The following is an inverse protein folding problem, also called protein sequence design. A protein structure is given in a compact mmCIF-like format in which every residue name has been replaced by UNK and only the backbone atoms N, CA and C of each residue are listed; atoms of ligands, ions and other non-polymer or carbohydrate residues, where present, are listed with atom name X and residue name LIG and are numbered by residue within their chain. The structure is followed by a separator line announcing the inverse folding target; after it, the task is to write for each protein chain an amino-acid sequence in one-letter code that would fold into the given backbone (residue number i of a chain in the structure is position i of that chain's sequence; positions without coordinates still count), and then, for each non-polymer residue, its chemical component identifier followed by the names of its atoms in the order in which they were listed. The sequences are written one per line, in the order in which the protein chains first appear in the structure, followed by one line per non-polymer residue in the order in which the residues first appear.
data_IF_144952162845
#
_entry.id   IF_144952162845
#
_cell.length_a   1.000
_cell.length_b   1.000
_cell.length_c   1.000
_cell.angle_alpha   90.00
_cell.angle_beta   90.00
_cell.angle_gamma   90.00
#
_symmetry.space_group_name_H-M   'P 1'
#
loop_
_entity.id
_entity.type
_entity.pdbx_description
1 polymer ?
#
# COMPACT_ATOMS: atom_id res chain seq x y z
N UNK A 1 4.84 12.25 14.44
CA UNK A 1 5.51 13.30 13.99
C UNK A 1 5.37 13.34 12.67
N UNK A 2 5.77 14.26 11.81
CA UNK A 2 5.96 14.99 10.62
C UNK A 2 7.07 13.83 10.10
N UNK A 3 7.22 13.38 8.91
CA UNK A 3 8.01 13.02 7.75
C UNK A 3 9.02 12.25 8.21
N UNK A 4 7.85 11.41 9.12
CA UNK A 4 8.27 9.89 9.84
C UNK A 4 9.32 9.12 8.45
N UNK A 5 10.71 8.50 8.68
CA UNK A 5 11.50 7.82 7.54
C UNK A 5 11.40 8.29 6.52
N UNK A 6 11.13 9.99 6.14
CA UNK A 6 11.73 10.58 5.31
C UNK A 6 13.29 10.27 4.34
N UNK A 7 13.45 10.10 3.65
CA UNK A 7 14.95 9.44 2.70
C UNK A 7 15.32 8.92 3.44
N UNK A 8 14.77 7.88 3.75
CA UNK A 8 15.90 6.51 4.86
C UNK A 8 16.52 5.63 3.54
N UNK A 9 17.41 5.39 3.71
CA UNK A 9 18.40 4.69 2.42
C UNK A 9 18.44 3.63 2.55
N UNK A 10 19.15 2.59 2.04
CA UNK A 10 19.06 1.05 1.84
C UNK A 10 19.74 0.90 3.28
N UNK A 11 19.56 -0.53 3.46
CA UNK A 11 19.99 -0.84 5.01
C UNK A 11 19.57 -0.20 6.13
N UNK A 12 18.61 0.41 6.39
CA UNK A 12 18.44 1.46 7.74
C UNK A 12 16.95 1.09 7.54
N UNK A 13 16.33 0.28 8.84
CA UNK A 13 15.08 -0.34 9.00
C UNK A 13 14.67 0.51 10.39
N UNK A 14 13.14 1.53 10.08
CA UNK A 14 12.37 1.65 10.95
C UNK A 14 11.53 1.14 11.24
N UNK A 15 11.16 0.63 12.50
CA UNK A 15 9.85 0.27 13.13
C UNK A 15 9.14 1.13 13.86
N UNK A 16 7.71 1.87 13.68
CA UNK A 16 7.00 2.60 14.75
C UNK A 16 6.29 1.55 15.17
N UNK A 17 5.54 1.50 16.46
CA UNK A 17 4.31 1.66 16.81
C UNK A 17 3.86 2.39 17.29
N UNK A 18 2.58 2.99 16.88
CA UNK A 18 1.79 3.90 16.83
C UNK A 18 1.45 4.82 16.16
N UNK A 19 1.04 6.35 15.75
CA UNK A 19 0.44 6.70 14.54
C UNK A 19 1.95 7.72 14.04
N UNK A 20 1.74 8.08 12.92
CA UNK A 20 3.05 8.75 12.26
C UNK A 20 1.63 9.81 10.93
N UNK A 21 2.07 11.41 11.26
CA UNK A 21 1.40 12.15 10.16
C UNK A 21 1.61 12.09 9.07
N UNK A 22 1.68 13.67 8.49
CA UNK A 22 1.83 13.67 6.82
C UNK A 22 3.37 13.37 6.42
N UNK A 23 3.56 12.93 5.14
CA UNK A 23 4.92 12.70 4.65
C UNK A 23 5.40 11.62 5.42
N UNK A 24 4.85 10.85 5.66
CA UNK A 24 5.81 9.10 6.01
C UNK A 24 6.57 8.71 4.81
N UNK A 25 7.77 8.25 4.86
CA UNK A 25 8.53 7.78 3.63
C UNK A 25 8.69 8.73 2.67
N UNK A 26 8.64 10.24 2.48
CA UNK A 26 8.88 11.42 1.61
C UNK A 26 10.07 10.61 1.13
N UNK A 27 10.35 10.62 -0.12
CA UNK A 27 11.63 10.43 -1.06
C UNK A 27 12.52 8.93 -0.52
N UNK A 28 11.92 8.45 0.07
CA UNK A 28 12.20 6.99 0.76
C UNK A 28 13.26 6.08 -0.37
N UNK A 29 14.49 6.21 0.28
CA UNK A 29 15.81 5.52 -1.03
C UNK A 29 16.48 4.78 -0.84
N UNK A 30 15.32 3.25 -0.20
CA UNK A 30 15.95 1.86 -0.34
C UNK A 30 15.71 1.69 1.39
N UNK A 31 15.95 2.22 2.40
CA UNK A 31 15.21 1.31 3.51
C UNK A 31 13.82 0.55 3.53
N UNK A 32 13.86 0.28 5.04
CA UNK A 32 12.51 -0.16 4.92
C UNK A 32 11.85 0.30 6.47
N UNK A 33 10.63 0.47 6.25
CA UNK A 33 9.26 1.19 6.98
C UNK A 33 8.54 0.37 7.42
N UNK A 34 8.30 0.42 8.86
CA UNK A 34 6.98 -0.77 8.66
C UNK A 34 6.13 -0.18 10.36
N UNK A 35 5.24 0.35 10.19
CA UNK A 35 4.20 1.06 10.86
C UNK A 35 3.05 0.49 11.82
N UNK A 36 2.69 0.10 12.72
CA UNK A 36 1.52 -0.65 13.15
C UNK A 36 0.74 0.28 14.66
N UNK A 37 -0.24 -0.45 14.85
CA UNK A 37 -0.80 0.25 15.84
C UNK A 37 -0.05 -0.08 17.24
N UNK A 38 -0.15 0.69 18.18
CA UNK A 38 0.26 0.46 19.47
C UNK A 38 -0.59 -0.64 20.08
N UNK A 39 0.00 -1.56 20.83
CA UNK A 39 -0.66 -2.61 22.10
C UNK A 39 -1.73 -2.31 22.36
N UNK A 40 -1.92 -1.70 22.87
CA UNK A 40 -3.31 -1.06 24.10
C UNK A 40 -4.67 -0.12 22.90
N UNK A 41 -3.96 -0.13 21.57
CA UNK A 41 -5.17 0.56 20.28
C UNK A 41 -6.23 -0.70 20.07
N UNK A 42 -7.26 -0.74 20.59
CA UNK A 42 -8.37 -1.72 20.84
C UNK A 42 -8.91 -1.92 19.28
N UNK A 43 -9.79 -2.44 19.00
CA UNK A 43 -10.55 -2.55 17.66
C UNK A 43 -9.61 -3.37 16.53
N UNK A 44 -9.95 -3.13 15.55
CA UNK A 44 -9.60 -4.08 14.15
C UNK A 44 -8.27 -2.48 13.40
N UNK A 45 -7.08 -2.77 13.14
CA UNK A 45 -6.33 -1.72 12.52
C UNK A 45 -6.82 -1.60 10.68
N UNK A 46 -7.31 -2.75 10.19
CA UNK A 46 -7.86 -2.20 9.09
C UNK A 46 -9.23 -0.96 9.01
N UNK A 47 -9.40 -0.80 9.82
CA UNK A 47 -10.36 0.25 10.27
C UNK A 47 -10.17 1.36 10.59
N UNK A 48 -8.65 2.03 11.02
CA UNK A 48 -8.38 3.16 11.59
C UNK A 48 -6.90 3.32 10.53
N UNK A 49 -7.19 4.85 10.93
CA UNK A 49 -6.20 5.41 9.89
C UNK A 49 -5.03 5.76 10.50
N UNK A 50 -3.66 5.05 10.71
CA UNK A 50 -2.82 5.03 11.44
C UNK A 50 -1.49 5.77 10.87
N UNK A 51 -1.74 6.51 9.24
CA UNK A 51 -0.22 7.10 8.90
C UNK A 51 -1.19 8.36 8.05
N UNK A 52 -0.83 9.63 8.09
CA UNK A 52 -1.18 10.37 7.57
C UNK A 52 -1.92 10.88 6.24
N UNK A 53 -1.53 11.88 5.25
CA UNK A 53 -1.81 12.59 4.13
C UNK A 53 0.11 12.62 3.28
N UNK A 54 -0.28 12.01 2.41
CA UNK A 54 1.01 12.38 1.27
C UNK A 54 2.30 11.30 1.65
N UNK A 55 1.50 10.07 1.86
CA UNK A 55 2.62 9.21 2.34
C UNK A 55 3.62 8.46 1.13
N UNK A 56 4.65 8.63 0.97
CA UNK A 56 5.90 7.93 0.47
C UNK A 56 6.00 8.74 -0.82
N UNK A 57 5.47 10.21 -1.12
CA UNK A 57 5.74 11.06 -1.89
C UNK A 57 7.02 11.14 -2.47
N UNK A 58 6.84 10.80 -3.73
CA UNK A 58 8.99 10.83 -4.63
C UNK A 58 9.76 9.85 -4.01
N UNK A 59 8.90 8.68 -3.11
CA UNK A 59 9.68 7.51 -2.78
C UNK A 59 10.41 6.65 -4.14
N UNK A 60 11.76 6.37 -4.15
CA UNK A 60 12.56 6.04 -5.29
C UNK A 60 13.00 4.47 -5.16
N UNK A 61 12.71 4.05 -3.85
CA UNK A 61 13.35 1.91 -3.73
C UNK A 61 13.10 2.40 -2.27
N UNK A 62 12.66 0.72 -1.52
CA UNK A 62 12.24 0.40 -0.33
C UNK A 62 10.98 -0.16 -0.71
N UNK A 63 10.77 -0.50 0.80
CA UNK A 63 9.83 -0.82 0.95
C UNK A 63 9.13 -0.40 2.28
N UNK A 64 7.98 -0.24 2.10
CA UNK A 64 6.91 0.19 3.47
C UNK A 64 5.25 -0.24 3.78
N UNK A 65 5.60 -0.99 5.07
CA UNK A 65 4.50 -1.64 5.37
C UNK A 65 3.55 -1.01 6.25
N UNK A 66 2.13 -0.96 6.02
CA UNK A 66 1.19 0.03 7.29
C UNK A 66 0.29 -0.96 7.54
N UNK A 67 0.23 -1.20 8.69
CA UNK A 67 -0.61 -2.03 9.02
C UNK A 67 -2.12 -1.12 9.53
N UNK A 68 -2.66 -0.36 9.02
CA UNK A 68 -4.09 0.50 8.95
C UNK A 68 -4.15 0.95 7.80
N UNK A 69 -4.94 1.73 7.97
CA UNK A 69 -5.48 2.91 6.79
C UNK A 69 -4.32 4.04 7.05
N UNK A 70 -3.75 4.36 5.11
CA UNK A 70 -3.61 5.90 5.47
C UNK A 70 -4.28 6.91 4.60
N UNK A 71 -4.10 8.14 5.04
CA UNK A 71 -5.09 9.00 4.79
C UNK A 71 -4.57 9.73 2.77
N UNK A 72 -5.22 10.74 2.25
CA UNK A 72 -5.20 10.80 1.36
C UNK A 72 -3.63 11.22 0.36
N UNK A 73 -3.92 11.15 -0.80
CA UNK A 73 -2.47 10.77 -1.82
C UNK A 73 -1.04 9.78 -1.36
N UNK A 74 -1.71 8.23 -0.80
CA UNK A 74 -0.91 7.46 -0.58
C UNK A 74 -0.12 6.78 -2.39
N UNK A 75 1.59 7.57 -1.94
CA UNK A 75 2.22 6.68 -3.16
C UNK A 75 2.27 7.60 -4.58
N UNK A 76 1.72 9.10 -4.06
CA UNK A 76 2.06 9.87 -5.29
C UNK A 76 3.48 10.09 -5.92
N UNK A 77 3.58 9.97 -6.55
CA UNK A 77 4.81 10.03 -7.54
C UNK A 77 6.02 9.31 -7.05
N UNK A 78 5.16 8.06 -6.35
CA UNK A 78 5.95 6.96 -6.23
C UNK A 78 7.14 6.65 -7.31
N UNK A 79 8.33 6.48 -7.76
CA UNK A 79 8.75 5.75 -8.86
C UNK A 79 9.31 4.86 -8.96
N UNK A 80 9.52 3.78 -7.41
CA UNK A 80 9.96 2.42 -7.05
C UNK A 80 10.04 2.19 -5.79
N UNK A 81 9.56 2.13 -5.05
CA UNK A 81 9.18 1.71 -3.92
C UNK A 81 8.40 0.75 -3.90
N UNK A 82 8.44 -0.27 -2.78
CA UNK A 82 6.86 -1.07 -2.77
C UNK A 82 5.92 -0.95 -1.19
N UNK A 83 5.04 -0.85 -1.60
CA UNK A 83 4.00 -0.39 -0.40
C UNK A 83 2.73 -1.72 -0.66
N UNK A 84 3.02 -1.46 0.98
CA UNK A 84 1.53 -2.60 1.50
C UNK A 84 0.65 -1.91 2.53
N UNK A 85 -0.25 -1.38 2.52
CA UNK A 85 -1.30 -0.57 3.24
C UNK A 85 -2.60 -1.06 3.48
N UNK A 86 -3.43 -1.66 4.71
CA UNK A 86 -4.54 -1.93 4.68
C UNK A 86 -5.70 -0.90 4.09
N UNK A 87 -5.26 0.28 3.49
CA UNK A 87 -6.57 1.45 3.16
C UNK A 87 -5.81 2.82 2.74
N UNK A 88 -6.91 3.43 2.53
CA UNK A 88 -6.18 4.57 1.39
C UNK A 88 -7.27 5.61 1.34
N UNK A 89 -7.30 6.70 1.43
CA UNK A 89 -8.10 7.66 1.15
C UNK A 89 -8.23 8.06 -0.38
N UNK A 90 -8.49 9.28 -0.65
CA UNK A 90 -8.78 10.14 -2.00
C UNK A 90 -7.24 10.22 -3.18
N UNK A 91 -7.05 10.40 -4.07
CA UNK A 91 -5.83 10.60 -4.89
C UNK A 91 -4.54 9.24 -4.58
N UNK A 92 -5.12 8.34 -4.00
CA UNK A 92 -4.04 6.58 -4.09
C UNK A 92 -3.45 7.00 -5.64
N UNK A 93 -1.88 6.47 -5.53
CA UNK A 93 -0.80 6.30 -7.00
C UNK A 93 -1.23 7.24 -7.58
N UNK A 94 -1.67 8.88 -7.11
CA UNK A 94 -1.83 9.61 -8.65
C UNK A 94 -0.40 10.13 -9.16
N UNK A 95 -0.25 10.11 -10.19
CA UNK A 95 1.34 10.58 -10.98
C UNK A 95 2.19 9.34 -10.64
N UNK A 96 1.99 8.09 -10.09
CA UNK A 96 2.93 6.83 -9.80
C UNK A 96 3.69 6.84 -11.22
N UNK A 97 4.94 6.67 -11.36
CA UNK A 97 6.07 6.48 -12.18
C UNK A 97 6.85 5.33 -12.15
N UNK A 98 6.43 4.29 -10.95
CA UNK A 98 7.31 3.03 -10.69
C UNK A 98 7.15 2.53 -9.58
N UNK A 99 7.60 1.34 -9.21
CA UNK A 99 6.91 0.56 -7.76
C UNK A 99 5.95 -0.60 -7.93
N UNK A 100 5.55 -0.81 -6.78
CA UNK A 100 4.81 -1.58 -6.66
C UNK A 100 3.74 -1.06 -5.21
N UNK A 101 2.73 -1.36 -5.41
CA UNK A 101 1.51 -0.66 -4.50
C UNK A 101 0.50 -2.04 -4.05
N UNK A 102 0.24 -2.33 -2.84
CA UNK A 102 -0.96 -3.24 -2.52
C UNK A 102 -1.65 -2.78 -1.75
N UNK A 103 -2.58 -2.95 -2.46
CA UNK A 103 -4.15 -2.35 -1.23
C UNK A 103 -4.88 -3.42 -0.64
N UNK A 104 -5.22 -3.94 0.50
CA UNK A 104 -5.58 -4.64 1.20
C UNK A 104 -7.11 -4.67 1.91
N UNK A 105 -7.29 -3.35 1.58
CA UNK A 105 -8.69 -2.83 1.83
C UNK A 105 -9.11 -1.62 1.25
N UNK A 106 -10.26 -0.44 1.84
CA UNK A 106 -10.73 0.39 1.03
C UNK A 106 -10.01 1.72 0.27
N UNK A 107 -10.48 2.03 -1.10
CA UNK A 107 -9.71 2.83 -1.55
C UNK A 107 -10.47 4.28 -1.60
N UNK A 108 -10.54 5.70 -1.28
CA UNK A 108 -10.98 6.73 -1.96
C UNK A 108 -11.15 6.89 -3.82
N UNK A 109 -11.76 7.92 -3.96
CA UNK A 109 -11.93 8.77 -5.48
C UNK A 109 -10.57 8.56 -6.39
N UNK A 110 -10.62 9.02 -7.44
CA UNK A 110 -9.66 9.24 -8.18
C UNK A 110 -8.12 8.76 -8.22
N UNK A 111 -8.28 7.14 -7.50
CA UNK A 111 -7.27 6.17 -7.66
C UNK A 111 -6.44 6.06 -8.83
N UNK A 112 -4.95 6.01 -8.78
CA UNK A 112 -4.46 6.08 -10.28
C UNK A 112 -4.14 7.25 -11.36
N UNK A 113 -4.65 8.19 -10.66
CA UNK A 113 -5.00 9.30 -11.74
C UNK A 113 -3.12 9.82 -12.27
N UNK A 114 -3.22 10.19 -13.36
CA UNK A 114 -2.09 10.18 -13.79
C UNK A 114 -0.83 9.38 -13.82
N UNK A 115 -1.21 7.98 -13.62
CA UNK A 115 -0.22 7.26 -13.24
C UNK A 115 0.08 6.52 -14.74
N UNK A 116 1.86 6.69 -14.72
CA UNK A 116 2.58 6.22 -16.07
C UNK A 116 3.26 5.12 -15.58
N UNK A 117 3.43 3.97 -14.76
CA UNK A 117 4.18 3.77 -14.63
C UNK A 117 4.06 2.85 -13.20
N UNK A 118 4.60 1.40 -13.10
CA UNK A 118 4.31 0.96 -12.13
C UNK A 118 3.34 -0.44 -12.03
N UNK A 119 2.87 -0.96 -11.14
CA UNK A 119 1.78 -1.47 -10.54
C UNK A 119 1.27 -1.51 -9.66
N UNK A 120 -0.45 -1.55 -9.48
CA UNK A 120 -0.76 -1.72 -8.19
C UNK A 120 -1.19 -2.67 -8.06
N UNK A 121 -1.68 -3.26 -6.96
CA UNK A 121 -3.06 -4.14 -6.74
C UNK A 121 -3.70 -4.01 -5.55
N UNK A 122 -5.19 -4.09 -5.90
CA UNK A 122 -6.28 -3.71 -5.02
C UNK A 122 -6.92 -5.16 -4.77
N UNK A 123 -7.26 -5.32 -3.33
CA UNK A 123 -8.21 -6.16 -3.41
C UNK A 123 -9.51 -5.94 -3.34
N UNK A 124 -10.27 -6.14 -4.41
CA UNK A 124 -11.31 -5.77 -4.56
C UNK A 124 -12.38 -6.92 -4.29
N UNK A 125 -13.31 -7.19 -3.06
CA UNK A 125 -13.77 -8.67 -2.59
C UNK A 125 -15.59 -8.19 -3.15
N UNK A 126 -15.92 -6.94 -3.23
CA UNK A 126 -17.30 -6.51 -3.80
C UNK A 126 -17.05 -5.50 -4.99
N UNK A 127 -16.23 -5.75 -5.49
CA UNK A 127 -16.30 -5.56 -7.08
C UNK A 127 -16.42 -3.85 -7.39
N UNK A 128 -16.28 -3.26 -6.13
CA UNK A 128 -16.13 -1.45 -6.44
C UNK A 128 -15.26 -0.94 -6.71
N UNK A 129 -14.02 -1.53 -6.63
CA UNK A 129 -13.11 -0.84 -7.44
C UNK A 129 -12.90 0.15 -8.47
N UNK A 130 -14.01 -0.53 -9.57
CA UNK A 130 -13.56 0.37 -10.94
C UNK A 130 -14.62 1.72 -11.13
N UNK A 131 -15.32 1.65 -10.39
CA UNK A 131 -16.00 3.04 -9.98
C UNK A 131 -15.21 4.26 -8.81
N UNK A 132 -14.11 3.80 -8.50
CA UNK A 132 -13.14 4.58 -7.88
C UNK A 132 -11.81 5.33 -8.62
N UNK A 133 -11.55 3.75 -9.60
CA UNK A 133 -10.26 4.19 -9.95
C UNK A 133 -10.48 5.30 -10.94
N UNK A 134 -8.95 6.16 -11.76
CA UNK A 134 -9.36 6.70 -12.71
C UNK A 134 -8.37 6.16 -13.69
N UNK A 135 -9.35 5.70 -14.78
CA UNK A 135 -8.96 4.78 -15.61
C UNK A 135 -8.78 5.53 -17.19
N UNK A 136 -8.24 7.08 -17.21
CA UNK A 136 -7.91 7.55 -18.45
C UNK A 136 -6.25 7.13 -18.86
N UNK A 137 -5.65 6.70 -17.86
CA UNK A 137 -4.37 6.27 -18.40
C UNK A 137 -3.63 4.90 -17.98
N UNK A 138 -4.68 4.13 -17.12
CA UNK A 138 -4.65 2.80 -16.76
C UNK A 138 -5.71 1.90 -17.35
N UNK A 139 -5.30 0.31 -17.18
CA UNK A 139 -5.78 -0.27 -17.56
C UNK A 139 -6.34 -1.22 -16.39
N UNK A 140 -7.20 -1.66 -16.01
CA UNK A 140 -7.65 -2.58 -14.91
C UNK A 140 -7.75 -4.22 -15.14
N UNK A 141 -7.25 -5.16 -14.88
CA UNK A 141 -6.90 -6.60 -14.92
C UNK A 141 -7.19 -7.21 -14.12
N UNK A 142 -7.39 -8.75 -14.60
CA UNK A 142 -7.45 -9.55 -13.59
C UNK A 142 -6.16 -9.95 -12.85
N UNK A 143 -5.86 -10.67 -12.05
CA UNK A 143 -4.19 -11.01 -11.67
C UNK A 143 -4.45 -12.80 -12.02
N UNK A 144 -3.52 -12.75 -13.52
CA UNK A 144 -3.98 -14.03 -13.75
C UNK A 144 -2.47 -15.19 -14.19
N UNK A 145 -1.28 -14.20 -13.65
CA UNK A 145 -0.01 -14.71 -13.85
C UNK A 145 0.38 -15.27 -12.98
N UNK A 146 0.42 -16.42 -12.48
CA UNK A 146 1.33 -17.42 -11.66
C UNK A 146 2.88 -16.37 -10.85
N UNK A 147 3.66 -16.18 -11.41
CA UNK A 147 4.44 -15.65 -11.15
C UNK A 147 4.40 -14.77 -10.21
N UNK A 148 3.48 -13.50 -10.92
CA UNK A 148 3.05 -12.32 -9.94
C UNK A 148 1.94 -12.70 -8.94
N UNK A 149 1.57 -13.87 -8.90
CA UNK A 149 0.75 -13.96 -7.66
C UNK A 149 1.62 -14.45 -6.58
N UNK A 150 2.68 -15.26 -6.91
CA UNK A 150 3.73 -16.08 -5.83
C UNK A 150 4.33 -14.71 -5.44
N UNK A 151 4.78 -13.43 -6.27
CA UNK A 151 5.15 -12.34 -5.54
C UNK A 151 4.38 -11.82 -4.38
N UNK A 152 2.90 -11.36 -5.20
CA UNK A 152 2.04 -10.69 -4.07
C UNK A 152 1.95 -11.79 -2.94
N UNK A 153 1.53 -12.60 -3.16
CA UNK A 153 1.76 -13.42 -1.83
C UNK A 153 2.50 -13.45 -0.67
N UNK A 154 3.88 -13.64 -1.59
CA UNK A 154 5.25 -12.81 -0.88
C UNK A 154 5.47 -11.65 -0.37
N UNK A 155 4.75 -10.51 -0.77
CA UNK A 155 5.15 -9.06 -0.30
C UNK A 155 3.50 -9.28 1.12
N UNK A 156 2.77 -9.66 0.97
CA UNK A 156 1.45 -9.99 1.92
C UNK A 156 1.83 -10.99 3.22
N UNK A 157 2.84 -11.36 3.00
CA UNK A 157 3.39 -12.20 4.08
C UNK A 157 4.37 -11.65 4.81
N UNK A 158 5.00 -10.86 3.68
CA UNK A 158 6.20 -9.85 4.38
C UNK A 158 5.66 -8.50 5.49
N UNK A 159 4.22 -8.64 5.26
CA UNK A 159 3.40 -7.29 5.27
C UNK A 159 3.52 -7.66 7.18
N UNK A 160 2.78 -9.16 6.93
CA UNK A 160 2.32 -10.09 8.27
C UNK A 160 3.37 -9.91 9.12
N UNK A 161 5.01 -10.39 8.40
CA UNK A 161 5.95 -10.35 9.67
C UNK A 161 6.25 -9.18 9.71
N UNK A 162 6.27 -8.06 9.70
CA UNK A 162 6.76 -6.37 9.50
C UNK A 162 5.64 -5.97 10.57
N UNK A 163 4.51 -6.26 10.32
CA UNK A 163 3.48 -5.63 10.98
C UNK A 163 2.81 -6.50 11.85
N UNK A 164 2.98 -7.89 12.32
CA UNK A 164 1.93 -8.46 12.75
C UNK A 164 0.10 -8.40 12.23
N UNK A 165 -0.11 -7.92 11.15
CA UNK A 165 -1.30 -7.38 10.38
C UNK A 165 -2.11 -8.86 10.49
N UNK A 166 -3.08 -8.47 11.55
CA UNK A 166 -4.41 -9.58 11.24
C UNK A 166 -5.06 -9.88 10.19
N UNK A 167 -5.27 -8.66 9.32
CA UNK A 167 -6.19 -8.80 7.93
C UNK A 167 -5.32 -9.53 7.33
N UNK A 168 -4.10 -8.97 7.18
CA UNK A 168 -2.69 -10.42 6.10
C UNK A 168 -3.04 -11.27 6.54
N UNK A 169 -2.69 -12.27 7.42
CA UNK A 169 -3.11 -13.47 7.88
C UNK A 169 -4.56 -13.85 7.89
N UNK A 170 -5.84 -12.96 7.45
CA UNK A 170 -7.03 -13.50 7.59
C UNK A 170 -7.10 -14.06 5.68
N UNK A 171 -6.10 -12.85 4.98
CA UNK A 171 -6.05 -12.72 3.70
C UNK A 171 -5.58 -14.34 2.99
N UNK A 172 -4.21 -14.39 3.90
CA UNK A 172 -3.10 -15.61 3.68
C UNK A 172 -4.04 -16.79 4.07
N UNK A 173 -4.73 -17.17 5.36
CA UNK A 173 -5.26 -18.08 5.38
C UNK A 173 -6.47 -18.77 4.49
N UNK A 174 -6.93 -17.75 3.52
CA UNK A 174 -8.19 -17.95 2.36
C UNK A 174 -7.50 -17.46 0.99
N UNK A 175 -6.36 -18.08 1.18
CA UNK A 175 -5.66 -17.31 -0.37
C UNK A 175 -6.03 -17.88 -1.36
N UNK A 176 -6.75 -19.30 -1.65
CA UNK A 176 -7.21 -19.58 -2.69
C UNK A 176 -8.19 -18.84 -3.40
N UNK A 177 -9.70 -17.98 -2.52
CA UNK A 177 -10.22 -17.10 -2.64
C UNK A 177 -9.70 -15.66 -2.75
N UNK A 178 -8.99 -15.47 -2.05
CA UNK A 178 -8.94 -14.53 -1.82
C UNK A 178 -8.03 -13.43 -3.43
N UNK A 179 -7.05 -14.57 -3.94
CA UNK A 179 -6.29 -13.63 -4.80
C UNK A 179 -7.24 -13.90 -6.14
N UNK A 180 -8.28 -14.45 -6.30
CA UNK A 180 -8.72 -14.03 -7.94
C UNK A 180 -9.55 -12.70 -7.49
N UNK A 181 -10.09 -11.96 -6.27
CA UNK A 181 -10.47 -10.70 -5.93
C UNK A 181 -9.83 -9.53 -6.23
N UNK A 182 -8.27 -9.54 -6.70
CA UNK A 182 -7.20 -8.71 -6.67
C UNK A 182 -7.24 -8.02 -8.13
N UNK A 183 -7.20 -6.68 -8.23
CA UNK A 183 -7.46 -6.63 -9.27
C UNK A 183 -5.93 -5.68 -9.50
N UNK A 184 -5.32 -5.52 -10.69
CA UNK A 184 -4.51 -5.05 -11.63
C UNK A 184 -4.00 -3.98 -11.82
N UNK A 185 -3.69 -2.74 -11.44
CA UNK A 185 -3.96 -1.83 -11.89
C UNK A 185 -2.25 -1.29 -12.76
N UNK A 186 -2.22 -1.13 -14.43
CA UNK A 186 -1.61 -1.47 -14.95
C UNK A 186 -1.40 -0.01 -15.88
N UNK A 187 -0.31 0.79 -16.40
CA UNK A 187 -0.65 2.04 -17.43
C UNK A 187 -0.52 1.41 -18.94
#
# INVERSE_FOLDING_TARGET
GQSFGAFVPHGVTLALEGDCNDYLGKGLSGGILSIRPAKEQAGKPEENVIAGNVALYGATSGECYVCGMAGERFCVRNSGALAVVEGVGDHGCEYMTGGRVVVLGSVGRNFAAGMSGGIAYVYDPEGTFPQLCNTEMVLLEALDDPDEVVLLKKWIEQHVRRTHSPLGQRLLESWGTVVGRFVRVIP
#
